data_IF_014000985191
#
_entry.id   IF_014000985191
#
_cell.length_a   1.000
_cell.length_b   1.000
_cell.length_c   1.000
_cell.angle_alpha   90.00
_cell.angle_beta   90.00
_cell.angle_gamma   90.00
#
_symmetry.space_group_name_H-M   'P 1'
#
loop_
_entity.id
_entity.type
_entity.pdbx_description
1 polymer ?
#
# COMPACT_ATOMS: atom_id res chain seq x y z
N UNK A 1 -17.66 3.05 0.68
CA UNK A 1 -16.43 3.04 -0.19
C UNK A 1 -16.34 4.89 0.12
N UNK A 2 -14.68 4.82 0.37
CA UNK A 2 -14.29 6.48 1.26
C UNK A 2 -14.10 7.36 0.18
N UNK A 3 -15.79 7.98 -0.31
CA UNK A 3 -15.49 9.35 -1.13
C UNK A 3 -14.46 10.25 -0.97
N UNK A 4 -14.73 10.75 0.35
CA UNK A 4 -13.53 11.66 0.69
C UNK A 4 -11.88 11.56 0.08
N UNK A 5 -11.47 10.15 0.17
CA UNK A 5 -10.50 9.66 -0.06
C UNK A 5 -9.82 9.77 -1.38
N UNK A 6 -11.21 9.44 -2.19
CA UNK A 6 -10.97 9.78 -3.89
C UNK A 6 -11.57 10.83 -3.95
N UNK A 7 -11.36 11.77 -3.64
CA UNK A 7 -11.96 13.27 -3.91
C UNK A 7 -10.48 14.05 -4.03
N UNK A 8 -9.79 13.33 -2.85
CA UNK A 8 -8.60 14.32 -2.52
C UNK A 8 -7.66 13.53 -3.36
N UNK A 9 -7.64 12.06 -3.37
CA UNK A 9 -6.42 11.57 -4.86
C UNK A 9 -6.69 12.44 -6.21
N UNK A 10 -7.61 12.57 -6.68
CA UNK A 10 -8.57 13.34 -7.95
C UNK A 10 -8.11 14.61 -7.69
N UNK A 11 -8.03 15.65 -6.77
CA UNK A 11 -7.43 16.53 -6.44
C UNK A 11 -6.08 16.86 -6.45
N UNK A 12 -5.51 15.86 -5.91
CA UNK A 12 -4.00 15.84 -6.10
C UNK A 12 -3.45 15.11 -7.62
N UNK A 13 -4.02 15.05 -8.38
CA UNK A 13 -3.89 14.27 -9.67
C UNK A 13 -2.67 13.01 -9.57
N UNK A 14 -3.57 12.35 -8.56
CA UNK A 14 -2.63 10.81 -8.01
C UNK A 14 -3.50 9.88 -8.94
N UNK A 15 -2.49 9.30 -9.66
CA UNK A 15 -3.24 7.90 -10.02
C UNK A 15 -3.34 6.97 -9.04
N UNK A 16 -4.84 6.02 -9.21
CA UNK A 16 -5.24 5.30 -8.33
C UNK A 16 -6.12 4.39 -9.02
N UNK A 17 -6.04 3.09 -8.37
CA UNK A 17 -6.43 1.85 -9.26
C UNK A 17 -7.96 1.45 -7.95
N UNK A 18 -9.31 1.69 -8.55
CA UNK A 18 -10.11 0.85 -8.25
C UNK A 18 -10.29 -0.88 -8.24
N UNK A 19 -10.53 -1.89 -7.38
CA UNK A 19 -10.58 -2.99 -7.33
C UNK A 19 -11.94 -2.77 -7.24
N UNK A 20 -12.47 -4.11 -7.91
CA UNK A 20 -14.64 -4.20 -7.84
C UNK A 20 -14.44 -5.33 -7.11
N UNK A 21 -13.67 -6.19 -6.43
CA UNK A 21 -13.41 -6.86 -5.51
C UNK A 21 -12.95 -7.05 -4.70
N UNK A 22 -12.92 -7.07 -3.15
CA UNK A 22 -11.18 -7.52 -2.57
C UNK A 22 -10.12 -8.10 -2.71
N UNK A 23 -9.09 -7.34 -2.91
CA UNK A 23 -7.74 -8.32 -3.67
C UNK A 23 -7.25 -8.84 -2.70
N UNK A 24 -6.67 -9.87 -3.30
CA UNK A 24 -5.93 -10.87 -2.92
C UNK A 24 -4.63 -10.63 -2.45
N UNK A 25 -4.47 -10.71 -1.03
CA UNK A 25 -2.76 -10.27 -1.00
C UNK A 25 -1.69 -11.07 -0.58
N UNK A 26 -0.60 -11.32 -1.73
CA UNK A 26 0.57 -11.96 -1.90
C UNK A 26 1.72 -11.89 -1.12
N UNK A 27 1.67 -11.82 0.48
CA UNK A 27 2.18 -11.83 1.47
C UNK A 27 4.13 -12.22 1.24
N UNK A 28 3.12 -13.31 0.55
CA UNK A 28 5.24 -14.09 0.71
C UNK A 28 6.11 -13.36 -0.57
N UNK A 29 5.27 -13.11 -1.83
CA UNK A 29 5.99 -11.74 -2.66
C UNK A 29 7.03 -10.93 -1.87
N UNK A 30 5.90 -10.16 -1.40
CA UNK A 30 5.57 -8.79 -0.51
C UNK A 30 6.90 -8.95 0.20
N UNK A 31 7.29 -10.12 1.10
CA UNK A 31 8.04 -10.45 1.63
C UNK A 31 9.16 -10.45 0.87
N UNK A 32 9.37 -11.43 -0.13
CA UNK A 32 10.57 -11.50 -1.29
C UNK A 32 11.12 -9.82 -1.12
N UNK A 33 10.15 -9.15 -2.03
CA UNK A 33 10.02 -7.54 -2.33
C UNK A 33 10.88 -6.65 -1.38
N UNK A 34 10.30 -6.61 0.09
CA UNK A 34 10.92 -6.05 1.15
C UNK A 34 12.46 -6.03 1.44
N UNK A 35 12.66 -7.79 1.63
CA UNK A 35 14.33 -8.24 2.01
C UNK A 35 14.84 -8.11 0.57
N UNK A 36 14.72 -7.89 -0.67
CA UNK A 36 15.56 -7.31 -1.94
C UNK A 36 15.74 -5.97 -1.65
N UNK A 37 14.88 -4.69 -1.67
CA UNK A 37 14.71 -2.73 -1.37
C UNK A 37 15.10 -3.02 -0.28
N UNK A 38 15.80 -3.73 1.26
CA UNK A 38 16.09 -3.13 2.22
C UNK A 38 15.19 -2.09 3.02
N UNK A 39 13.91 -2.27 2.63
CA UNK A 39 12.78 -1.88 3.21
C UNK A 39 12.43 -2.13 3.88
N UNK A 40 12.67 -1.58 5.33
CA UNK A 40 11.58 -2.47 6.54
C UNK A 40 10.09 -1.60 6.53
N UNK A 41 9.13 -2.63 7.29
CA UNK A 41 8.02 -2.16 7.40
C UNK A 41 7.71 -0.64 8.17
N UNK A 42 7.34 0.44 7.64
CA UNK A 42 7.25 1.63 8.38
C UNK A 42 6.44 1.61 9.03
N UNK A 43 6.31 1.64 10.61
CA UNK A 43 5.75 1.46 11.78
C UNK A 43 5.93 0.45 12.58
N UNK A 44 6.89 -0.87 12.44
CA UNK A 44 7.80 -1.32 13.11
C UNK A 44 8.92 -0.95 14.16
N UNK A 45 9.04 -0.39 15.07
CA UNK A 45 10.01 0.12 16.14
C UNK A 45 10.76 -0.71 16.10
N UNK A 46 11.96 -0.80 15.68
CA UNK A 46 13.31 -1.70 16.10
C UNK A 46 13.53 -1.37 16.99
N UNK A 47 12.70 -2.08 18.40
CA UNK A 47 13.61 -1.84 19.80
C UNK A 47 14.93 -2.42 19.75
N UNK A 48 15.78 -1.87 19.70
CA UNK A 48 17.24 -2.31 20.49
C UNK A 48 17.29 -1.93 21.42
#
# INVERSE_FOLDING_TARGET
MYKQVVELLEEAAISYKQYTYEPILDYETDRKIRERFKCPITGVKIND
#
